data_IF_722451070954
#
_entry.id   IF_722451070954
#
_cell.length_a   1.000
_cell.length_b   1.000
_cell.length_c   1.000
_cell.angle_alpha   90.00
_cell.angle_beta   90.00
_cell.angle_gamma   90.00
#
_symmetry.space_group_name_H-M   'P 1'
#
loop_
_entity.id
_entity.type
_entity.pdbx_description
1 polymer ?
#
# COMPACT_ATOMS: atom_id res chain seq x y z
N UNK A 1 0.04 17.33 -12.08
CA UNK A 1 0.88 15.94 -11.42
C UNK A 1 0.84 15.72 -13.33
N UNK A 2 1.95 14.71 -13.48
CA UNK A 2 2.25 14.89 -15.62
C UNK A 2 1.45 13.02 -15.19
N UNK A 3 1.73 12.53 -14.34
CA UNK A 3 1.15 10.84 -14.67
C UNK A 3 0.86 10.28 -13.25
N UNK A 4 -0.27 9.07 -13.01
CA UNK A 4 -0.02 8.81 -11.60
C UNK A 4 0.93 7.77 -10.91
N UNK A 5 1.56 7.74 -10.02
CA UNK A 5 2.49 6.90 -9.89
C UNK A 5 2.13 5.73 -9.32
N UNK A 6 1.25 5.32 -8.66
CA UNK A 6 0.32 4.28 -8.21
C UNK A 6 -0.10 3.49 -9.97
N UNK A 7 0.54 3.79 -10.89
CA UNK A 7 0.36 2.75 -12.01
C UNK A 7 1.47 2.01 -12.33
N UNK A 8 1.21 0.96 -12.83
CA UNK A 8 2.08 0.30 -14.08
C UNK A 8 3.18 1.08 -14.79
N UNK A 9 3.80 0.59 -15.24
CA UNK A 9 5.00 1.33 -16.23
C UNK A 9 4.57 1.17 -17.13
N UNK A 10 3.49 0.18 -18.06
CA UNK A 10 2.94 0.21 -19.17
C UNK A 10 2.15 1.22 -19.41
N UNK A 11 1.35 1.44 -18.44
CA UNK A 11 -0.09 2.31 -18.37
C UNK A 11 0.69 3.70 -17.73
N UNK A 12 1.27 4.28 -16.94
CA UNK A 12 2.29 5.16 -16.87
C UNK A 12 3.05 5.86 -18.34
N UNK A 13 3.50 4.75 -18.97
CA UNK A 13 3.96 5.07 -20.48
C UNK A 13 3.47 5.56 -21.47
N UNK A 14 1.82 5.28 -21.64
CA UNK A 14 1.53 5.32 -22.75
C UNK A 14 0.12 6.82 -22.25
N UNK A 15 0.16 6.80 -21.14
CA UNK A 15 -0.56 8.08 -20.48
C UNK A 15 0.42 9.23 -21.02
N UNK A 16 1.64 9.20 -20.41
CA UNK A 16 2.22 10.50 -21.09
C UNK A 16 2.86 10.59 -22.43
N UNK A 17 2.50 9.51 -23.40
CA UNK A 17 2.33 9.33 -24.86
C UNK A 17 1.57 10.55 -24.95
N UNK A 18 0.43 9.68 -24.63
CA UNK A 18 -0.82 10.19 -25.15
C UNK A 18 -1.51 11.42 -24.81
N UNK A 19 -0.97 12.10 -23.53
CA UNK A 19 -1.13 13.28 -22.92
C UNK A 19 -0.38 14.77 -22.84
N UNK A 20 1.34 13.90 -22.81
CA UNK A 20 2.38 14.65 -23.20
C UNK A 20 3.60 14.56 -23.97
N UNK A 21 3.00 13.62 -25.12
CA UNK A 21 3.93 12.97 -26.28
C UNK A 21 5.95 12.93 -25.91
N UNK A 22 5.36 12.41 -24.74
CA UNK A 22 6.83 11.82 -24.72
C UNK A 22 7.27 10.45 -24.23
N UNK A 23 8.00 9.51 -24.46
CA UNK A 23 8.18 8.40 -23.56
C UNK A 23 8.83 8.01 -22.52
N UNK A 24 8.62 7.65 -21.05
CA UNK A 24 9.28 8.06 -19.94
C UNK A 24 10.84 6.73 -19.77
N UNK A 25 11.52 7.32 -19.49
CA UNK A 25 13.08 6.38 -19.44
C UNK A 25 13.52 6.49 -17.92
N UNK A 26 12.82 6.92 -17.24
CA UNK A 26 13.54 6.75 -15.90
C UNK A 26 13.77 5.13 -15.45
N UNK A 27 14.59 5.08 -14.25
CA UNK A 27 15.16 3.69 -13.82
C UNK A 27 13.85 2.91 -13.27
N UNK A 28 12.60 3.33 -12.80
CA UNK A 28 11.19 2.55 -12.77
C UNK A 28 11.10 1.73 -13.77
N UNK A 29 10.85 2.92 -15.01
CA UNK A 29 10.12 2.37 -16.21
C UNK A 29 11.54 1.10 -17.29
N UNK A 30 12.67 1.54 -16.62
CA UNK A 30 13.69 0.72 -17.62
C UNK A 30 13.77 -0.75 -16.24
N UNK A 31 13.62 -0.63 -15.67
CA UNK A 31 13.69 -1.95 -14.46
C UNK A 31 11.83 -2.92 -14.47
N UNK A 32 12.14 -4.20 -15.13
CA UNK A 32 10.93 -5.39 -15.13
C UNK A 32 10.39 -5.11 -13.90
N UNK A 33 10.76 -4.87 -12.59
CA UNK A 33 10.74 -5.14 -11.35
C UNK A 33 9.90 -3.90 -10.37
N UNK A 34 10.00 -2.74 -11.56
CA UNK A 34 9.75 -2.00 -10.85
C UNK A 34 10.61 -1.26 -9.51
N UNK A 35 12.01 -1.47 -9.39
CA UNK A 35 12.76 -1.36 -8.08
C UNK A 35 12.29 -2.49 -7.12
N UNK A 36 12.60 -3.94 -7.80
CA UNK A 36 11.94 -4.97 -7.11
C UNK A 36 10.69 -5.12 -6.52
N UNK A 37 9.66 -4.11 -6.64
CA UNK A 37 8.57 -4.21 -6.03
C UNK A 37 7.50 -5.48 -6.85
N UNK A 38 7.98 -5.59 -7.55
CA UNK A 38 6.64 -6.23 -8.69
C UNK A 38 5.77 -5.50 -9.10
N UNK A 39 5.41 -3.96 -8.78
CA UNK A 39 4.37 -3.43 -8.87
C UNK A 39 3.38 -3.71 -9.89
N UNK A 40 3.75 -3.99 -11.11
CA UNK A 40 3.13 -4.44 -12.04
C UNK A 40 3.01 -5.94 -12.47
N UNK A 41 3.88 -6.72 -11.63
CA UNK A 41 3.88 -8.16 -12.33
C UNK A 41 2.37 -9.48 -12.28
N UNK A 42 2.14 -9.85 -12.96
CA UNK A 42 1.64 -10.98 -12.55
C UNK A 42 1.91 -12.58 -12.00
N UNK A 43 0.99 -13.60 -11.55
CA UNK A 43 1.33 -14.99 -11.11
C UNK A 43 1.16 -15.12 -13.09
N UNK A 44 2.46 -16.37 -12.86
CA UNK A 44 2.39 -17.05 -14.09
C UNK A 44 1.36 -18.39 -13.62
N UNK A 45 0.84 -18.27 -14.49
CA UNK A 45 0.00 -19.70 -14.71
C UNK A 45 0.32 -20.88 -15.17
N UNK A 46 1.44 -21.00 -15.85
CA UNK A 46 2.70 -22.28 -16.13
C UNK A 46 1.61 -22.74 -17.94
N UNK A 47 2.51 -23.52 -18.07
CA UNK A 47 2.09 -23.77 -19.37
C UNK A 47 0.88 -25.21 -19.06
N UNK A 48 1.22 -25.94 -17.98
CA UNK A 48 0.63 -27.28 -17.19
C UNK A 48 -0.61 -26.58 -16.39
N UNK A 49 -1.23 -27.88 -15.85
CA UNK A 49 -2.31 -27.68 -14.72
C UNK A 49 -2.04 -26.90 -13.73
N UNK A 50 -1.34 -26.19 -13.46
CA UNK A 50 -1.10 -25.87 -12.06
C UNK A 50 0.24 -24.77 -12.59
N UNK A 51 0.20 -23.61 -11.61
CA UNK A 51 1.01 -22.15 -11.62
C UNK A 51 2.36 -22.65 -11.38
N UNK A 52 3.66 -22.15 -12.27
CA UNK A 52 4.82 -22.95 -11.98
C UNK A 52 5.40 -22.16 -10.76
N UNK A 53 4.55 -21.31 -9.98
CA UNK A 53 5.59 -20.53 -9.33
C UNK A 53 5.86 -19.41 -9.35
N UNK A 54 6.32 -19.04 -10.77
CA UNK A 54 6.81 -17.45 -10.81
C UNK A 54 5.93 -16.62 -11.19
N UNK A 55 6.71 -14.97 -11.27
CA UNK A 55 5.76 -14.22 -12.01
C UNK A 55 6.26 -13.73 -13.27
N UNK A 56 5.25 -13.25 -14.10
CA UNK A 56 5.60 -12.29 -15.36
C UNK A 56 5.68 -11.13 -15.70
N UNK A 57 6.61 -10.66 -16.04
CA UNK A 57 7.71 -9.66 -15.82
C UNK A 57 7.46 -8.95 -17.76
N UNK A 58 7.43 -7.52 -18.17
CA UNK A 58 7.72 -6.93 -19.40
C UNK A 58 9.62 -7.77 -19.77
N UNK A 59 9.44 -7.98 -20.87
CA UNK A 59 11.14 -8.38 -21.09
C UNK A 59 11.86 -7.00 -21.20
N UNK A 60 11.49 -6.22 -21.83
CA UNK A 60 11.70 -4.94 -22.13
C UNK A 60 10.81 -3.63 -21.96
N UNK A 61 10.64 -3.77 -20.54
CA UNK A 61 9.62 -2.42 -20.31
C UNK A 61 9.38 -0.96 -20.98
N UNK A 62 10.70 -1.00 -21.20
CA UNK A 62 10.83 -0.04 -22.19
C UNK A 62 9.87 0.68 -23.63
N UNK A 63 9.55 -1.07 -24.57
CA UNK A 63 9.17 -0.94 -25.70
C UNK A 63 7.47 -0.50 -25.63
N UNK A 64 6.89 0.00 -26.19
CA UNK A 64 5.90 0.19 -26.66
C UNK A 64 4.72 -0.91 -26.03
N UNK A 65 4.93 -2.00 -26.89
CA UNK A 65 4.51 -2.92 -26.63
C UNK A 65 5.00 -4.23 -26.16
N UNK A 66 5.71 -4.23 -24.90
CA UNK A 66 6.70 -5.54 -24.38
C UNK A 66 6.23 -6.56 -24.50
N UNK A 67 6.45 -7.63 -24.96
CA UNK A 67 6.29 -9.19 -24.76
C UNK A 67 7.09 -9.91 -23.27
N UNK A 68 5.63 -10.10 -22.62
CA UNK A 68 5.71 -11.04 -21.05
C UNK A 68 6.73 -11.92 -20.77
N UNK A 69 7.24 -12.33 -20.49
CA UNK A 69 8.31 -13.53 -19.76
C UNK A 69 8.16 -14.40 -18.73
N UNK A 70 7.61 -15.42 -18.39
CA UNK A 70 7.62 -15.93 -16.74
C UNK A 70 9.06 -15.94 -16.59
N UNK A 71 9.96 -15.14 -15.23
CA UNK A 71 11.32 -15.74 -15.00
C UNK A 71 11.66 -17.16 -14.44
N UNK A 72 10.60 -17.91 -14.66
CA UNK A 72 10.77 -19.46 -13.80
C UNK A 72 10.45 -20.56 -15.18
N UNK A 73 9.35 -20.41 -15.88
CA UNK A 73 9.08 -21.37 -17.06
C UNK A 73 9.39 -20.90 -18.36
N UNK A 74 9.61 -19.37 -18.59
CA UNK A 74 10.26 -19.06 -19.89
C UNK A 74 8.85 -18.56 -20.44
N UNK A 75 7.50 -19.19 -20.68
CA UNK A 75 6.37 -19.15 -21.12
C UNK A 75 6.26 -17.24 -21.58
N UNK A 76 5.60 -17.22 -22.50
CA UNK A 76 5.50 -15.64 -22.91
C UNK A 76 4.02 -15.15 -23.60
N UNK A 77 4.19 -14.11 -23.16
CA UNK A 77 2.32 -13.77 -23.35
C UNK A 77 2.68 -12.50 -24.12
N UNK A 78 1.87 -11.65 -25.24
CA UNK A 78 1.59 -10.61 -26.04
C UNK A 78 1.33 -9.76 -24.96
N UNK A 79 1.91 -8.35 -25.15
CA UNK A 79 1.49 -7.18 -24.62
C UNK A 79 -0.29 -7.14 -24.49
N UNK A 80 -1.13 -7.15 -25.32
CA UNK A 80 -2.22 -6.86 -25.66
C UNK A 80 -3.01 -7.73 -24.80
N UNK A 81 -3.19 -9.18 -24.79
CA UNK A 81 -4.12 -10.06 -23.55
C UNK A 81 -3.16 -9.57 -22.27
N UNK A 82 -2.44 -9.18 -22.04
CA UNK A 82 -1.83 -8.89 -20.54
C UNK A 82 -2.58 -7.72 -20.20
N UNK A 83 -2.70 -6.80 -21.41
CA UNK A 83 -2.99 -5.11 -20.97
C UNK A 83 -4.84 -5.50 -20.79
N UNK A 84 -5.63 -6.23 -21.55
CA UNK A 84 -6.99 -6.47 -21.51
C UNK A 84 -7.11 -7.08 -20.33
N UNK A 85 -6.27 -8.39 -19.90
CA UNK A 85 -6.27 -9.02 -18.72
C UNK A 85 -6.63 -7.93 -17.52
N UNK A 86 -5.62 -7.03 -17.64
CA UNK A 86 -5.49 -6.35 -16.66
C UNK A 86 -6.25 -5.14 -16.15
N UNK A 87 -6.67 -4.48 -17.36
CA UNK A 87 -7.81 -3.40 -17.85
C UNK A 87 -8.96 -4.48 -16.98
N UNK A 88 -9.46 -5.31 -17.08
CA UNK A 88 -10.65 -5.64 -16.93
C UNK A 88 -10.45 -5.79 -15.86
N UNK A 89 -9.63 -6.27 -14.61
CA UNK A 89 -9.66 -6.75 -13.33
C UNK A 89 -9.36 -4.99 -12.91
N UNK A 90 -9.10 -4.21 -13.38
CA UNK A 90 -9.34 -2.56 -12.75
C UNK A 90 -10.63 -2.03 -12.95
N UNK A 91 -11.01 -2.67 -13.71
CA UNK A 91 -12.35 -1.81 -14.20
C UNK A 91 -13.05 -3.02 -12.76
N UNK A 92 -13.23 -3.94 -12.39
CA UNK A 92 -13.66 -4.60 -11.26
C UNK A 92 -13.46 -4.03 -9.74
N UNK A 93 -12.29 -3.47 -9.90
CA UNK A 93 -11.90 -2.47 -9.05
C UNK A 93 -11.90 -1.59 -8.86
N UNK A 94 -12.27 -0.55 -9.57
CA UNK A 94 -12.73 0.76 -9.78
C UNK A 94 -14.54 0.70 -9.73
N UNK A 95 -15.45 -0.31 -9.99
CA UNK A 95 -16.56 -0.49 -9.74
C UNK A 95 -16.62 -0.49 -8.24
N UNK A 96 -15.73 -1.26 -7.41
CA UNK A 96 -16.22 -1.97 -5.85
C UNK A 96 -15.66 -0.63 -4.89
N UNK A 97 -14.80 0.09 -5.77
CA UNK A 97 -14.29 1.69 -4.76
C UNK A 97 -15.32 2.57 -5.22
N UNK A 98 -15.82 2.45 -5.62
CA UNK A 98 -16.75 3.67 -6.18
C UNK A 98 -18.31 3.71 -5.42
N UNK A 99 -18.14 1.89 -5.17
CA UNK A 99 -19.75 2.09 -4.24
C UNK A 99 -20.15 1.92 -3.22
N UNK A 100 -18.86 3.00 -2.30
CA UNK A 100 -19.11 2.65 -1.08
C UNK A 100 -18.40 1.77 -0.25
N UNK A 101 -16.90 0.83 -0.56
CA UNK A 101 -17.01 -0.29 -0.65
C UNK A 101 -17.09 -0.90 1.21
N UNK A 102 -17.67 -2.01 1.11
CA UNK A 102 -17.62 -2.42 2.72
C UNK A 102 -16.40 -3.65 3.04
N UNK A 103 -15.99 -3.87 3.96
CA UNK A 103 -15.17 -4.63 4.24
C UNK A 103 -15.08 -6.68 3.45
N UNK A 104 -16.19 -7.15 3.67
CA UNK A 104 -16.18 -7.99 2.63
C UNK A 104 -16.13 -8.33 1.05
N UNK A 105 -16.92 -7.08 0.56
CA UNK A 105 -16.07 -6.98 -1.15
C UNK A 105 -14.97 -6.85 -1.64
N UNK A 106 -14.34 -5.55 -0.45
CA UNK A 106 -13.00 -5.50 -0.45
C UNK A 106 -12.23 -6.84 -0.33
N UNK A 107 -12.34 -7.78 0.83
CA UNK A 107 -11.80 -9.00 1.10
C UNK A 107 -11.84 -9.71 0.05
N UNK A 108 -13.16 -10.07 -0.53
CA UNK A 108 -13.58 -10.58 -1.35
C UNK A 108 -12.88 -10.55 -2.87
N UNK A 109 -12.75 -9.51 -3.17
CA UNK A 109 -11.83 -8.58 -4.23
C UNK A 109 -10.22 -8.84 -3.94
N UNK A 110 -9.36 -8.67 -3.18
CA UNK A 110 -8.34 -9.39 -2.39
C UNK A 110 -8.05 -10.53 -2.75
N UNK A 111 -8.82 -11.28 -2.51
CA UNK A 111 -8.81 -12.84 -2.85
C UNK A 111 -8.99 -13.00 -3.70
N UNK A 112 -9.58 -12.42 -5.22
CA UNK A 112 -9.74 -12.79 -6.26
C UNK A 112 -8.46 -12.13 -6.90
N UNK A 113 -8.24 -11.47 -6.72
CA UNK A 113 -6.78 -10.66 -7.55
C UNK A 113 -5.37 -11.39 -7.28
N UNK A 114 -5.59 -11.72 -6.26
CA UNK A 114 -4.05 -12.58 -5.62
C UNK A 114 -3.82 -13.98 -5.93
N UNK A 115 -5.18 -14.33 -6.53
CA UNK A 115 -4.83 -15.71 -7.80
C UNK A 115 -3.62 -15.37 -8.65
N UNK A 116 -4.53 -13.96 -9.62
CA UNK A 116 -3.34 -13.82 -10.94
C UNK A 116 -2.05 -12.79 -11.02
N UNK A 117 -2.27 -12.06 -9.48
CA UNK A 117 -1.35 -10.96 -9.60
C UNK A 117 -0.30 -10.93 -8.27
N UNK A 118 0.60 -10.49 -8.77
CA UNK A 118 1.48 -10.59 -7.32
C UNK A 118 1.20 -9.75 -6.02
N UNK A 119 1.41 -10.21 -5.38
CA UNK A 119 0.72 -9.26 -3.88
C UNK A 119 1.28 -7.95 -3.94
N UNK A 120 2.28 -7.82 -4.52
CA UNK A 120 1.97 -5.83 -4.40
C UNK A 120 1.73 -5.15 -6.12
N UNK A 121 0.93 -6.19 -6.31
CA UNK A 121 0.50 -5.25 -7.48
C UNK A 121 -0.30 -4.31 -7.40
N UNK A 122 -0.42 -3.10 -7.89
CA UNK A 122 -1.11 -1.80 -7.70
C UNK A 122 -2.10 -2.17 -7.79
N UNK A 123 -2.93 -2.52 -8.11
CA UNK A 123 -4.41 -3.03 -8.03
C UNK A 123 -4.63 -3.69 -6.44
N UNK A 124 -4.20 -4.65 -5.83
CA UNK A 124 -4.06 -5.18 -4.94
C UNK A 124 -3.84 -3.79 -3.76
N UNK A 125 -2.41 -2.86 -4.17
CA UNK A 125 -2.22 -1.86 -3.34
C UNK A 125 -3.39 -0.68 -3.41
N UNK A 126 -4.21 -0.05 -4.38
CA UNK A 126 -5.40 0.36 -3.85
C UNK A 126 -6.28 -0.50 -2.95
N UNK A 127 -6.87 -1.77 -3.11
CA UNK A 127 -7.48 -2.41 -2.44
C UNK A 127 -7.44 -2.47 -0.86
N UNK A 128 -5.79 -3.04 -0.64
CA UNK A 128 -5.11 -2.85 0.02
C UNK A 128 -5.15 -1.37 1.53
N UNK A 129 -4.75 -0.10 0.65
CA UNK A 129 -5.16 0.93 1.14
C UNK A 129 -6.43 1.33 1.67
N UNK A 130 -7.67 0.83 1.09
CA UNK A 130 -8.93 0.59 1.43
C UNK A 130 -9.55 -0.22 2.45
N UNK A 131 -8.89 -1.32 2.65
CA UNK A 131 -8.87 -2.37 3.39
C UNK A 131 -8.54 -1.77 4.80
N UNK A 132 -7.19 -1.63 4.91
CA UNK A 132 -6.49 -0.75 6.99
C UNK A 132 -7.36 0.77 7.14
N UNK A 133 -8.09 0.79 6.51
CA UNK A 133 -8.74 1.97 6.46
C UNK A 133 -9.90 1.56 7.09
N UNK A 134 -11.21 0.46 5.99
CA UNK A 134 -11.79 -0.26 7.31
C UNK A 134 -12.00 -0.64 8.29
N UNK A 135 -10.72 -1.64 8.73
CA UNK A 135 -10.66 -2.66 9.67
C UNK A 135 -10.59 -2.22 10.98
N UNK A 136 -11.68 -1.94 11.82
CA UNK A 136 -12.02 -1.97 13.10
C UNK A 136 -12.74 -0.37 13.30
N UNK A 137 -13.33 -0.32 12.15
CA UNK A 137 -14.45 0.66 11.64
C UNK A 137 -15.83 0.58 12.77
N UNK A 138 -16.17 -0.52 12.87
CA UNK A 138 -17.24 -0.95 13.33
C UNK A 138 -17.36 -0.23 15.28
N UNK A 139 -17.00 0.57 15.46
CA UNK A 139 -16.92 0.50 17.26
C UNK A 139 -16.85 -0.68 17.83
N UNK A 140 -16.59 -0.50 18.99
CA UNK A 140 -15.90 -1.32 20.06
C UNK A 140 -14.52 -1.72 20.15
N UNK A 141 -14.17 -2.88 20.77
CA UNK A 141 -12.95 -3.18 20.66
C UNK A 141 -12.60 -4.07 19.24
N UNK A 142 -11.48 -3.97 18.96
CA UNK A 142 -11.24 -4.47 17.68
C UNK A 142 -10.59 -6.00 18.22
N UNK A 143 -10.43 -6.89 17.75
CA UNK A 143 -9.45 -8.14 17.66
C UNK A 143 -8.44 -7.80 17.51
N UNK A 144 -7.47 -9.18 18.06
CA UNK A 144 -6.20 -8.78 17.78
C UNK A 144 -5.49 -9.39 16.95
N UNK A 145 -6.42 -10.30 15.85
CA UNK A 145 -5.98 -11.04 15.04
C UNK A 145 -6.72 -9.90 13.60
N UNK A 146 -7.27 -8.80 13.94
CA UNK A 146 -7.84 -7.81 12.94
C UNK A 146 -6.51 -6.73 13.13
N UNK A 147 -6.03 -6.25 14.31
CA UNK A 147 -4.78 -5.65 14.55
C UNK A 147 -3.44 -6.31 13.98
N UNK A 148 -3.31 -7.32 13.97
CA UNK A 148 -1.62 -7.70 13.38
C UNK A 148 -2.26 -7.65 11.43
N UNK A 149 -3.30 -8.33 11.28
CA UNK A 149 -3.90 -8.24 9.58
C UNK A 149 -3.49 -6.71 9.12
N UNK A 150 -4.13 -5.65 10.32
CA UNK A 150 -3.72 -4.06 9.74
C UNK A 150 -2.46 -3.83 9.89
N UNK A 151 -1.64 -4.20 10.42
CA UNK A 151 0.11 -4.09 10.89
C UNK A 151 0.51 -4.39 9.88
N UNK A 152 0.13 -5.57 9.56
CA UNK A 152 1.10 -6.18 8.52
C UNK A 152 1.04 -5.56 7.19
N UNK A 153 -0.29 -5.27 7.04
CA UNK A 153 -0.82 -4.57 5.78
C UNK A 153 0.08 -3.41 5.36
N UNK A 154 -0.48 -2.29 6.47
CA UNK A 154 0.29 -1.66 6.60
C UNK A 154 1.74 -1.27 6.16
N UNK A 155 2.72 -2.18 7.35
CA UNK A 155 4.16 -1.92 6.72
C UNK A 155 4.56 -2.18 5.55
N UNK A 156 3.80 -3.40 4.80
CA UNK A 156 3.99 -3.58 3.33
C UNK A 156 3.65 -2.57 2.39
N UNK A 157 2.61 -1.49 2.13
CA UNK A 157 2.33 -0.94 1.78
C UNK A 157 2.82 0.33 1.76
N UNK A 158 3.36 0.83 3.28
CA UNK A 158 4.48 1.92 3.54
C UNK A 158 6.12 1.25 3.25
N UNK A 159 6.82 -0.09 3.05
CA UNK A 159 7.82 -0.40 2.21
C UNK A 159 7.75 0.03 0.92
N UNK A 160 6.68 -0.51 -0.16
CA UNK A 160 6.56 -0.21 -1.48
C UNK A 160 6.53 1.70 -1.38
N UNK A 161 5.33 2.10 -0.84
CA UNK A 161 5.42 3.53 -1.01
C UNK A 161 6.81 4.11 -0.86
N UNK A 162 7.44 3.82 -0.09
CA UNK A 162 9.19 4.32 -0.25
C UNK A 162 9.64 4.05 -1.19
N UNK A 163 9.75 2.69 -1.28
CA UNK A 163 10.50 2.28 -2.57
C UNK A 163 10.23 3.28 -4.02
N UNK A 164 8.67 3.69 -4.00
CA UNK A 164 8.48 4.31 -5.58
C UNK A 164 8.48 5.84 -5.24
N UNK A 165 8.52 6.34 -4.16
CA UNK A 165 8.23 8.07 -4.01
C UNK A 165 9.28 8.20 -2.76
N UNK A 166 10.34 7.76 -3.10
CA UNK A 166 11.52 7.72 -1.33
C UNK A 166 11.42 10.04 -0.99
N UNK A 167 11.14 10.40 -1.90
CA UNK A 167 11.20 11.83 -1.27
C UNK A 167 9.60 12.07 -0.99
N UNK A 168 8.50 11.37 -0.70
CA UNK A 168 6.94 11.41 0.04
C UNK A 168 6.64 12.90 -1.83
N UNK A 169 6.85 12.93 -2.63
CA UNK A 169 6.31 14.35 -3.82
C UNK A 169 5.13 13.91 -3.89
N UNK A 170 4.87 12.99 -4.14
CA UNK A 170 3.69 12.34 -4.75
C UNK A 170 2.33 11.68 -3.98
N UNK A 171 2.98 10.71 -2.97
CA UNK A 171 2.28 9.61 -2.10
C UNK A 171 2.24 10.60 -0.46
N UNK A 172 2.78 11.39 -0.30
CA UNK A 172 2.52 11.89 0.90
C UNK A 172 1.08 11.35 1.96
N UNK A 173 -0.10 11.78 0.91
CA UNK A 173 -1.44 11.88 1.69
C UNK A 173 -1.65 10.21 2.16
N UNK A 174 -1.17 8.97 0.83
CA UNK A 174 -1.19 7.98 0.91
C UNK A 174 -0.44 7.14 1.83
N UNK A 175 0.53 7.90 2.04
CA UNK A 175 1.37 7.54 3.14
C UNK A 175 1.01 7.89 4.64
N UNK A 176 0.53 9.07 5.09
CA UNK A 176 -0.05 9.40 5.88
C UNK A 176 -0.96 8.49 6.79
N UNK A 177 -2.13 8.60 5.72
CA UNK A 177 -2.74 7.44 5.98
C UNK A 177 -2.44 5.93 6.34
N UNK A 178 -1.45 5.11 5.91
CA UNK A 178 -0.75 4.30 6.05
C UNK A 178 -0.18 4.49 7.38
N UNK A 179 0.31 5.57 8.17
CA UNK A 179 1.05 5.88 9.29
C UNK A 179 0.43 6.00 10.17
N UNK A 180 -0.83 6.54 9.82
CA UNK A 180 -1.66 6.61 11.01
C UNK A 180 -2.65 5.44 11.00
N UNK A 181 -2.75 4.49 9.96
CA UNK A 181 -3.78 3.50 10.25
C UNK A 181 -2.41 2.18 11.05
N UNK A 182 -1.36 2.16 10.96
CA UNK A 182 -0.37 1.80 11.13
C UNK A 182 -0.38 1.70 12.77
N UNK A 183 -0.08 3.10 13.42
CA UNK A 183 -0.50 3.61 14.45
C UNK A 183 -1.08 3.18 15.53
N UNK A 184 -2.60 2.69 14.72
CA UNK A 184 -3.94 2.52 15.86
C UNK A 184 -3.81 1.53 15.93
N UNK A 185 -3.02 0.21 14.96
CA UNK A 185 -2.85 -0.94 14.62
C UNK A 185 -1.59 -1.06 16.41
N UNK A 186 -0.94 -0.82 15.86
CA UNK A 186 0.10 -0.86 17.10
C UNK A 186 0.17 -0.56 18.63
N UNK A 187 -0.81 0.56 18.78
CA UNK A 187 -1.40 0.92 19.80
C UNK A 187 -2.14 0.25 20.37
N UNK A 188 -3.19 -0.51 19.51
CA UNK A 188 -3.99 -1.33 20.05
C UNK A 188 -3.42 -2.17 20.55
N UNK A 189 -2.35 -3.01 19.77
CA UNK A 189 -1.72 -4.36 20.59
C UNK A 189 -1.23 -4.52 21.62
N UNK A 190 -0.29 -3.31 21.35
CA UNK A 190 0.06 -2.46 22.54
C UNK A 190 -0.46 -2.58 23.99
N UNK A 191 -1.45 -1.60 24.06
CA UNK A 191 -2.56 -1.67 25.16
C UNK A 191 -3.15 -3.01 25.60
N UNK A 192 -3.64 -4.28 24.78
CA UNK A 192 -3.90 -5.24 24.69
C UNK A 192 -2.28 -6.52 25.68
N UNK A 193 -1.81 -5.78 25.86
CA UNK A 193 -0.39 -6.56 25.76
C UNK A 193 0.46 -6.26 27.27
N UNK A 194 -0.12 -4.46 27.35
CA UNK A 194 0.86 -3.91 27.93
C UNK A 194 0.46 -4.04 29.99
N UNK A 195 1.09 -4.21 30.73
CA UNK A 195 0.70 -4.34 31.96
C UNK A 195 1.82 -3.51 33.09
N UNK A 196 1.52 -3.09 34.39
CA UNK A 196 2.41 -2.15 34.71
C UNK A 196 3.79 -2.69 35.08
N UNK A 197 3.68 -4.12 35.23
CA UNK A 197 5.01 -4.69 35.54
C UNK A 197 5.79 -5.00 34.77
N UNK A 198 5.68 -5.24 32.89
CA UNK A 198 6.16 -5.18 32.46
C UNK A 198 6.94 -4.05 31.72
N UNK A 199 6.89 -2.98 31.78
CA UNK A 199 6.78 -1.54 31.41
C UNK A 199 8.23 -1.53 30.71
N UNK A 200 9.46 -1.77 30.84
CA UNK A 200 10.71 -1.79 30.55
C UNK A 200 10.70 -2.66 29.02
N UNK A 201 9.83 -3.45 29.10
CA UNK A 201 9.60 -4.33 27.95
C UNK A 201 9.35 -3.70 26.95
N UNK A 202 8.56 -2.81 26.69
CA UNK A 202 7.58 -1.94 26.06
C UNK A 202 8.33 -0.75 25.38
N UNK A 203 9.49 -0.39 25.80
CA UNK A 203 9.70 1.06 25.83
C UNK A 203 10.41 0.82 24.22
N UNK A 204 10.94 0.15 23.66
CA UNK A 204 11.17 0.20 22.41
C UNK A 204 10.05 0.26 21.50
N UNK A 205 9.55 -0.12 21.45
CA UNK A 205 8.17 0.09 21.08
C UNK A 205 7.22 1.06 21.14
N UNK A 206 6.84 1.72 22.02
CA UNK A 206 6.32 2.97 22.65
C UNK A 206 7.55 4.18 21.40
N UNK A 207 8.24 4.25 21.28
CA UNK A 207 9.44 5.18 21.07
C UNK A 207 9.11 4.92 19.33
N UNK A 208 8.82 3.27 19.19
CA UNK A 208 8.44 3.37 17.49
C UNK A 208 7.14 4.03 17.08
N UNK A 209 6.53 3.76 17.84
CA UNK A 209 5.17 4.59 17.83
C UNK A 209 4.81 5.94 17.47
N UNK A 210 6.09 6.16 18.84
CA UNK A 210 5.80 7.85 18.39
C UNK A 210 6.34 8.69 17.01
N UNK A 211 7.84 7.34 17.19
CA UNK A 211 8.30 8.10 15.48
C UNK A 211 7.19 7.61 14.51
N UNK A 212 6.01 6.86 14.27
CA UNK A 212 5.47 7.04 13.53
C UNK A 212 4.09 7.81 13.25
N UNK A 213 4.08 8.54 14.48
CA UNK A 213 3.14 9.87 14.57
C UNK A 213 3.69 11.08 14.23
N UNK A 214 5.53 11.15 14.65
CA UNK A 214 6.39 12.55 14.21
C UNK A 214 5.71 12.15 12.29
N UNK A 215 6.22 11.24 12.16
CA UNK A 215 6.45 11.19 10.30
C UNK A 215 5.34 11.43 10.25
N UNK A 216 4.78 11.17 10.66
CA UNK A 216 2.82 11.09 9.79
C UNK A 216 2.58 13.01 9.79
N UNK A 217 2.75 13.56 11.14
CA UNK A 217 2.78 14.73 11.08
C UNK A 217 3.52 16.01 10.24
N UNK A 218 4.94 15.49 10.23
CA UNK A 218 5.92 15.94 9.28
C UNK A 218 5.27 15.92 7.82
N UNK A 219 4.95 14.65 7.26
CA UNK A 219 4.09 15.07 6.02
C UNK A 219 3.42 15.78 5.79
N UNK A 220 2.61 15.89 6.57
CA UNK A 220 0.90 16.51 6.46
C UNK A 220 1.34 18.03 6.88
N UNK A 221 2.46 18.94 7.30
CA UNK A 221 2.96 19.95 7.29
C UNK A 221 2.55 20.95 6.32
N UNK A 222 2.88 20.14 4.85
CA UNK A 222 2.56 20.59 3.23
C UNK A 222 1.62 20.50 2.72
N UNK A 223 0.41 20.12 3.04
CA UNK A 223 -1.29 19.42 2.97
C UNK A 223 -1.93 19.88 3.57
N UNK A 224 -2.15 20.67 4.53
CA UNK A 224 -2.90 21.84 5.31
C UNK A 224 -3.95 22.29 4.60
N UNK A 225 -3.43 22.69 3.22
CA UNK A 225 -4.53 23.65 2.35
C UNK A 225 -5.68 23.02 1.83
N UNK A 226 -5.59 21.29 1.89
CA UNK A 226 -6.56 20.18 1.05
C UNK A 226 -7.70 19.82 2.25
N UNK A 227 -8.75 19.95 2.09
CA UNK A 227 -9.70 19.47 2.98
C UNK A 227 -9.77 17.77 3.67
N UNK A 228 -8.82 17.41 2.42
CA UNK A 228 -8.69 16.34 3.23
C UNK A 228 -7.26 15.60 4.44
N UNK A 229 -6.41 16.78 3.96
CA UNK A 229 -5.17 16.98 4.70
C UNK A 229 -5.65 17.52 5.75
N UNK A 230 -6.18 18.56 5.70
CA UNK A 230 -6.77 18.84 7.37
C UNK A 230 -7.67 17.95 8.56
N UNK A 231 -8.16 17.06 7.51
CA UNK A 231 -9.32 16.15 8.66
C UNK A 231 -8.27 15.24 8.70
N UNK A 232 -7.36 14.61 7.98
CA UNK A 232 -6.25 13.42 8.42
C UNK A 232 -5.42 14.29 9.44
N UNK A 233 -4.85 15.48 9.43
CA UNK A 233 -4.21 16.06 10.55
C UNK A 233 -5.09 16.20 11.79
N UNK A 234 -6.12 16.85 11.66
CA UNK A 234 -7.07 17.01 13.12
C UNK A 234 -7.02 15.31 13.61
N UNK A 235 -7.06 14.22 12.67
CA UNK A 235 -7.23 12.86 13.65
C UNK A 235 -5.87 12.51 13.62
N UNK A 236 -4.51 12.76 13.37
CA UNK A 236 -3.18 12.73 13.93
C UNK A 236 -3.29 13.46 15.02
N UNK A 237 -3.57 14.79 15.26
CA UNK A 237 -3.54 15.49 16.16
C UNK A 237 -4.03 14.68 17.46
N UNK A 238 -5.51 14.25 17.77
CA UNK A 238 -6.30 13.59 18.26
C UNK A 238 -5.44 12.27 18.94
N UNK A 239 -4.89 11.60 18.30
CA UNK A 239 -4.03 10.23 18.17
C UNK A 239 -3.12 10.28 19.04
N UNK A 240 -2.06 12.06 18.43
CA UNK A 240 -0.81 12.00 19.36
C UNK A 240 -1.17 12.73 21.20
N UNK A 241 -2.40 13.27 20.97
CA UNK A 241 -2.64 14.01 22.50
C UNK A 241 -3.28 12.27 23.45
N UNK A 242 -3.57 11.67 22.75
CA UNK A 242 -4.48 10.34 23.32
C UNK A 242 -2.59 9.38 23.63
N UNK A 243 -2.05 9.49 22.51
CA UNK A 243 -1.02 8.61 23.08
C UNK A 243 -0.02 9.28 24.27
N UNK A 244 -0.10 10.42 24.20
CA UNK A 244 1.08 10.95 25.11
C UNK A 244 0.08 11.01 26.65
N UNK A 245 -1.51 10.97 26.74
CA UNK A 245 -1.77 10.76 27.88
C UNK A 245 -1.88 9.55 28.40
N UNK A 246 -1.98 8.68 27.19
CA UNK A 246 -1.76 7.69 27.87
C UNK A 246 -0.37 7.02 28.14
N UNK A 247 0.95 7.37 27.83
CA UNK A 247 2.15 7.29 28.22
C UNK A 247 2.61 7.91 29.42
N UNK A 248 1.52 9.20 30.08
CA UNK A 248 1.55 9.69 31.37
C UNK A 248 0.95 9.10 32.59
N UNK A 249 -0.29 8.22 31.80
CA UNK A 249 -0.99 7.65 33.19
C UNK A 249 -0.05 6.19 32.95
N UNK A 250 0.63 5.63 32.57
CA UNK A 250 1.29 4.39 32.38
C UNK A 250 2.60 4.64 32.85
N UNK A 251 2.99 5.89 32.85
CA UNK A 251 4.68 6.16 33.50
C UNK A 251 5.44 5.92 32.09
N UNK A 252 5.16 5.62 30.70
CA UNK A 252 5.92 5.34 29.62
C UNK A 252 6.97 6.76 29.00
N UNK A 253 6.65 8.10 29.70
CA UNK A 253 7.43 9.05 29.46
C UNK A 253 8.88 9.19 29.56
N UNK A 254 9.50 9.38 28.24
CA UNK A 254 11.23 9.39 28.54
C UNK A 254 11.58 10.57 29.54
N UNK A 255 12.08 10.14 30.40
CA UNK A 255 12.58 11.35 30.88
C UNK A 255 13.59 12.15 30.22
#
# INVERSE_FOLDING_TARGET
MYTHILWGTTARREHLWERKYFYCMCDRCKDPTEFGTNFSALKCMGSGKQPCGGVQLPVNPIETKPTWSCEKCKIRLPNEDVMEFVNHLGSEVDKIISKHPNLNDLEGMMKKLLVFLHPNHYHLYTIKHSLVQLYGRNGGEVPEDVLLKKKNICEELIAITHQLDPGNARLSMYLAVLLNELYIAKFGLLKMKFRSDTKNEFKDEVGNIDKILQEASELLKYEINSPSGEKLNEVICVNQISFLRWMKETGMEEK
#
